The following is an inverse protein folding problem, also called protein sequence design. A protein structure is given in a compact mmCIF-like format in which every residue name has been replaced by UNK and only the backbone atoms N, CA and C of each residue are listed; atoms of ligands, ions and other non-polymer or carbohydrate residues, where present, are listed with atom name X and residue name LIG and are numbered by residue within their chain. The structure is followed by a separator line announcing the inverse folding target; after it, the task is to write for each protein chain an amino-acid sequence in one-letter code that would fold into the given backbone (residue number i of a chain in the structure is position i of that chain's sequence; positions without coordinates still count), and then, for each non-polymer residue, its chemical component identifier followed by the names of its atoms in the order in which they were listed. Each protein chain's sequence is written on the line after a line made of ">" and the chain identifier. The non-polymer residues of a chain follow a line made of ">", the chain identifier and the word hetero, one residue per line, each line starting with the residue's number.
data_IF_591831645630
#
_entry.id   IF_591831645630
#
_cell.length_a   1.000
_cell.length_b   1.000
_cell.length_c   1.000
_cell.angle_alpha   90.00
_cell.angle_beta   90.00
_cell.angle_gamma   90.00
#
_symmetry.space_group_name_H-M   'P 1'
#
loop_
_entity.id
_entity.type
_entity.pdbx_description
1 polymer ?
#
# COMPACT_ATOMS: atom_id res chain seq x y z
N UNK A 1 14.42 -40.95 1.51
CA UNK A 1 13.21 -39.27 1.48
C UNK A 1 12.02 -39.56 0.09
N UNK A 2 10.88 -39.76 1.03
CA UNK A 2 9.68 -40.28 0.29
C UNK A 2 9.16 -39.19 -0.94
N UNK A 3 9.07 -39.24 -1.74
CA UNK A 3 8.61 -38.10 -2.81
C UNK A 3 7.02 -38.39 -2.82
N UNK A 4 6.32 -37.77 -1.82
CA UNK A 4 4.87 -37.77 -1.65
C UNK A 4 4.19 -36.89 -2.77
N UNK A 5 3.13 -37.65 -3.21
CA UNK A 5 2.40 -37.27 -4.18
C UNK A 5 1.95 -35.55 -4.46
N UNK A 6 2.33 -35.13 -5.04
CA UNK A 6 2.21 -33.74 -5.47
C UNK A 6 0.93 -33.13 -5.49
N UNK A 7 -0.06 -32.53 -4.96
CA UNK A 7 -1.59 -32.78 -5.54
C UNK A 7 -1.36 -32.10 -6.55
N UNK A 8 -1.83 -31.68 -8.01
CA UNK A 8 -1.95 -31.37 -8.80
C UNK A 8 -3.46 -30.49 -9.33
N UNK A 9 -3.62 -29.48 -10.03
CA UNK A 9 -4.61 -28.79 -10.63
C UNK A 9 -5.73 -29.76 -11.44
N UNK A 10 -6.80 -29.13 -11.86
CA UNK A 10 -7.22 -30.23 -13.07
C UNK A 10 -6.67 -29.65 -14.16
N UNK A 11 -5.55 -28.77 -14.14
CA UNK A 11 -4.87 -28.39 -15.42
C UNK A 11 -3.64 -28.85 -15.49
N UNK A 12 -3.38 -29.46 -14.39
CA UNK A 12 -1.68 -30.98 -14.41
C UNK A 12 -0.91 -29.49 -13.97
N UNK A 13 -0.97 -28.44 -13.35
CA UNK A 13 0.35 -27.84 -12.65
C UNK A 13 0.22 -27.54 -10.93
N UNK A 14 0.96 -28.10 -10.45
CA UNK A 14 1.60 -27.99 -8.98
C UNK A 14 0.55 -26.97 -8.29
N UNK A 15 -0.34 -28.10 -7.58
CA UNK A 15 -1.41 -27.01 -5.99
C UNK A 15 -0.48 -26.55 -5.44
N UNK A 16 -0.80 -25.51 -4.99
CA UNK A 16 -0.07 -24.20 -4.03
C UNK A 16 -0.56 -25.07 -2.40
N UNK A 17 0.79 -24.87 -1.56
CA UNK A 17 0.13 -25.87 -0.47
C UNK A 17 -1.28 -25.19 0.40
N UNK A 18 -2.11 -25.99 1.40
CA UNK A 18 -2.82 -25.30 1.89
C UNK A 18 -2.58 -23.88 2.87
N UNK A 19 -3.13 -23.23 3.00
CA UNK A 19 -2.82 -21.75 3.75
C UNK A 19 -1.84 -22.38 4.74
N UNK A 20 -2.38 -23.26 5.97
CA UNK A 20 -2.13 -23.41 6.96
C UNK A 20 -0.19 -23.80 6.70
N UNK A 21 0.15 -24.71 5.88
CA UNK A 21 0.98 -25.21 5.92
C UNK A 21 2.25 -23.91 5.46
N UNK A 22 1.60 -23.10 4.41
CA UNK A 22 3.32 -21.95 4.16
C UNK A 22 2.69 -20.59 5.06
N UNK A 23 1.47 -20.37 6.17
CA UNK A 23 1.95 -19.76 6.95
C UNK A 23 2.59 -19.77 8.18
N UNK A 24 2.78 -21.13 8.47
CA UNK A 24 3.43 -22.19 9.50
C UNK A 24 5.45 -21.64 9.01
N UNK A 25 5.31 -21.78 7.51
CA UNK A 25 6.86 -21.44 6.95
C UNK A 25 6.76 -19.82 6.68
N UNK A 26 6.42 -19.02 6.69
CA UNK A 26 5.83 -17.94 6.94
C UNK A 26 6.80 -17.53 8.28
N UNK A 27 5.47 -17.84 9.08
CA UNK A 27 6.24 -17.67 10.59
C UNK A 27 7.67 -17.92 11.45
N UNK A 28 7.98 -18.79 11.05
CA UNK A 28 9.48 -19.82 10.82
C UNK A 28 10.67 -18.65 10.66
N UNK A 29 9.64 -18.54 9.24
CA UNK A 29 11.08 -17.73 8.48
C UNK A 29 11.02 -16.63 9.60
N UNK A 30 10.39 -16.08 10.14
CA UNK A 30 10.42 -14.42 10.30
C UNK A 30 11.09 -15.02 11.53
N UNK A 31 10.63 -15.77 12.48
CA UNK A 31 11.28 -15.79 13.58
C UNK A 31 12.88 -16.09 13.94
N UNK A 32 13.39 -16.25 12.37
CA UNK A 32 14.44 -16.53 12.74
C UNK A 32 15.53 -14.73 12.54
N UNK A 33 14.22 -14.24 11.92
CA UNK A 33 15.42 -12.51 11.80
C UNK A 33 14.83 -11.70 12.62
N UNK A 34 15.54 -10.63 13.19
CA UNK A 34 15.28 -9.48 13.70
C UNK A 34 14.06 -8.92 12.98
N UNK A 35 13.10 -8.50 13.92
CA UNK A 35 12.24 -7.50 13.73
C UNK A 35 13.02 -6.46 12.64
N UNK A 36 13.88 -5.79 13.26
CA UNK A 36 14.57 -4.73 12.15
C UNK A 36 14.72 -4.92 11.28
N UNK A 37 14.97 -6.26 10.97
CA UNK A 37 15.56 -6.81 9.36
C UNK A 37 13.90 -6.68 8.78
N UNK A 38 13.07 -6.96 8.89
CA UNK A 38 11.46 -7.30 8.61
C UNK A 38 11.01 -5.87 8.33
N UNK A 39 11.27 -5.03 9.51
CA UNK A 39 10.45 -3.87 8.72
C UNK A 39 11.25 -3.35 7.71
N UNK A 40 12.61 -2.78 8.15
CA UNK A 40 13.01 -2.62 7.03
C UNK A 40 12.86 -2.97 5.82
N UNK A 41 12.32 -4.22 5.60
CA UNK A 41 12.34 -4.90 4.17
C UNK A 41 11.23 -4.20 3.56
N UNK A 42 10.18 -4.48 4.36
CA UNK A 42 8.60 -3.50 4.32
C UNK A 42 8.86 -2.08 3.72
N UNK A 43 9.64 -1.11 4.71
CA UNK A 43 9.79 -0.02 3.94
C UNK A 43 10.45 0.33 2.74
N UNK A 44 11.24 -0.74 2.87
CA UNK A 44 12.44 -0.25 1.30
C UNK A 44 11.53 -1.13 0.08
N UNK A 45 10.50 -1.66 0.16
CA UNK A 45 9.28 -2.14 -0.71
C UNK A 45 8.53 -1.20 -1.25
N UNK A 46 7.99 0.06 -0.04
CA UNK A 46 7.29 1.24 0.09
C UNK A 46 6.05 0.83 0.55
N UNK A 47 6.03 -0.19 1.88
CA UNK A 47 4.90 -0.79 2.61
C UNK A 47 5.49 0.01 4.06
N UNK A 48 4.23 1.00 4.34
CA UNK A 48 4.41 1.48 5.51
C UNK A 48 3.13 1.99 6.06
N UNK A 49 2.60 2.22 7.03
CA UNK A 49 1.56 2.63 7.82
C UNK A 49 1.34 4.18 7.82
N UNK A 50 2.37 5.01 7.96
CA UNK A 50 2.77 6.48 7.39
C UNK A 50 2.23 7.07 6.24
N UNK A 51 1.60 7.30 5.97
CA UNK A 51 0.74 8.36 4.77
C UNK A 51 1.36 9.78 4.69
N UNK A 52 1.56 10.25 5.57
CA UNK A 52 2.87 11.16 5.08
C UNK A 52 3.97 11.66 4.48
N UNK A 53 4.33 10.30 4.07
CA UNK A 53 5.85 10.14 2.81
C UNK A 53 7.09 10.09 3.68
N UNK A 54 7.41 10.08 4.96
CA UNK A 54 8.14 10.12 5.74
C UNK A 54 9.06 9.05 5.45
N UNK A 55 8.98 7.61 4.91
CA UNK A 55 9.27 6.58 4.58
C UNK A 55 9.93 6.91 3.12
N UNK A 56 9.41 8.00 2.69
CA UNK A 56 9.62 7.76 0.92
C UNK A 56 11.05 7.38 0.57
N UNK A 57 11.97 7.97 1.56
CA UNK A 57 13.34 7.94 1.10
C UNK A 57 13.98 6.61 1.44
N UNK A 58 12.92 5.28 1.80
CA UNK A 58 13.55 4.49 1.85
C UNK A 58 13.35 3.15 1.16
N UNK A 59 12.68 3.91 0.53
CA UNK A 59 11.54 2.78 -1.10
C UNK A 59 13.30 2.42 -2.08
N UNK A 60 13.61 1.36 -2.25
CA UNK A 60 14.69 1.29 -2.77
C UNK A 60 14.79 0.78 -4.74
N UNK A 61 13.74 1.27 -4.77
CA UNK A 61 13.63 1.76 -6.68
C UNK A 61 13.81 3.24 -6.63
N UNK A 62 13.88 3.78 -5.73
CA UNK A 62 13.86 5.33 -5.97
C UNK A 62 15.21 5.83 -4.97
N UNK A 63 16.39 4.72 -5.20
CA UNK A 63 17.74 5.50 -4.40
C UNK A 63 18.72 5.54 -6.27
N UNK A 64 19.68 5.93 -5.75
CA UNK A 64 20.77 6.38 -6.75
C UNK A 64 20.45 5.87 -7.45
N UNK A 65 20.57 4.42 -7.31
CA UNK A 65 21.37 3.11 -7.95
C UNK A 65 20.05 2.32 -8.37
N UNK A 66 18.82 2.32 -8.18
CA UNK A 66 17.36 1.88 -7.90
C UNK A 66 17.21 2.03 -9.61
N UNK A 67 15.98 1.17 -9.53
CA UNK A 67 15.45 1.26 -11.26
C UNK A 67 14.66 2.41 -11.23
N UNK A 68 13.99 3.52 -10.57
CA UNK A 68 13.70 4.60 -10.84
C UNK A 68 14.29 5.47 -9.93
N UNK A 69 15.20 6.38 -10.04
CA UNK A 69 16.10 7.54 -9.08
C UNK A 69 15.65 8.44 -9.29
N UNK A 70 14.73 8.80 -10.32
CA UNK A 70 13.81 9.52 -9.86
C UNK A 70 11.98 9.69 -9.27
N UNK A 71 12.15 9.05 -9.00
CA UNK A 71 11.40 8.25 -8.65
C UNK A 71 10.61 9.46 -7.63
N UNK A 72 11.17 9.60 -6.03
CA UNK A 72 11.04 10.01 -5.30
C UNK A 72 9.98 11.50 -5.38
N UNK A 73 10.41 12.41 -6.24
CA UNK A 73 9.91 13.75 -6.58
C UNK A 73 8.51 13.37 -7.54
N UNK A 74 8.09 12.52 -8.16
CA UNK A 74 7.16 12.30 -8.93
C UNK A 74 6.01 11.37 -8.07
N UNK A 75 6.51 10.88 -7.30
CA UNK A 75 5.14 10.08 -6.02
C UNK A 75 5.18 11.64 -5.03
N UNK A 76 6.04 12.42 -5.09
CA UNK A 76 5.90 13.55 -4.05
C UNK A 76 4.37 14.40 -4.46
N UNK A 77 4.88 14.44 -5.77
CA UNK A 77 4.10 15.45 -6.62
C UNK A 77 2.55 14.83 -7.17
N UNK A 78 2.75 13.51 -6.88
CA UNK A 78 1.43 12.99 -7.61
C UNK A 78 0.12 13.11 -6.31
N UNK A 79 1.14 13.12 -4.95
CA UNK A 79 0.05 13.03 -4.20
C UNK A 79 -0.28 14.38 -3.81
N UNK A 80 0.79 15.31 -3.90
CA UNK A 80 0.64 16.60 -3.99
C UNK A 80 -1.19 16.81 -4.89
N UNK A 81 -1.08 16.30 -6.42
CA UNK A 81 -1.87 16.47 -6.80
C UNK A 81 -3.51 15.54 -6.25
N UNK A 82 -3.41 14.34 -6.29
CA UNK A 82 -4.02 13.86 -5.16
C UNK A 82 -5.09 14.26 -3.95
N UNK A 83 -4.16 15.46 -3.41
CA UNK A 83 -4.49 16.02 -2.27
C UNK A 83 -5.45 16.93 -2.62
N UNK A 84 -5.00 17.73 -3.67
CA UNK A 84 -5.78 19.14 -4.11
C UNK A 84 -6.88 18.95 -4.84
N UNK A 85 -7.07 17.56 -5.33
CA UNK A 85 -8.58 17.09 -6.18
C UNK A 85 -9.51 16.53 -5.17
N UNK A 86 -8.80 15.78 -3.73
CA UNK A 86 -9.82 15.44 -3.01
C UNK A 86 -10.46 17.19 -2.08
N UNK A 87 -9.35 17.76 -2.30
CA UNK A 87 -9.66 19.37 -1.64
C UNK A 87 -11.02 20.03 -2.44
N UNK A 88 -10.79 20.00 -3.78
CA UNK A 88 -11.84 20.46 -4.41
C UNK A 88 -13.13 19.92 -4.36
N UNK A 89 -13.00 18.61 -4.54
CA UNK A 89 -14.73 17.45 -4.42
C UNK A 89 -14.96 18.05 -3.08
N UNK A 90 -14.57 18.35 -2.00
CA UNK A 90 -14.94 18.58 -0.61
C UNK A 90 -15.45 20.00 -0.66
N UNK A 91 -14.96 20.80 -1.33
CA UNK A 91 -15.72 22.50 -1.62
C UNK A 91 -16.95 22.21 -2.34
N UNK A 92 -16.48 21.69 -3.28
CA UNK A 92 -18.07 21.18 -4.30
C UNK A 92 -19.04 20.68 -3.59
N UNK A 93 -18.65 19.82 -2.74
CA UNK A 93 -20.30 19.30 -1.54
C UNK A 93 -20.71 19.78 -0.69
N UNK A 94 -19.65 20.53 -0.44
CA UNK A 94 -20.13 21.74 0.85
C UNK A 94 -21.01 22.86 0.53
N UNK A 95 -20.96 23.05 -0.99
CA UNK A 95 -21.88 24.18 -1.60
C UNK A 95 -22.97 23.61 -1.80
N UNK A 96 -23.37 22.81 -1.97
CA UNK A 96 -24.79 21.85 -2.49
C UNK A 96 -25.58 22.14 -1.39
N UNK A 97 -24.68 21.76 0.34
CA UNK A 97 -25.78 22.06 1.51
C UNK A 97 -26.07 23.42 2.15
N UNK A 98 -25.56 24.10 1.13
CA UNK A 98 -26.13 25.80 2.04
C UNK A 98 -27.05 26.36 1.09
N UNK A 99 -28.18 25.71 0.25
CA UNK A 99 -28.93 25.95 -0.16
C UNK A 99 -30.35 25.69 0.44
N UNK A 100 -30.32 26.11 1.77
CA UNK A 100 -31.32 25.68 2.89
C UNK A 100 -31.69 26.37 4.31
N UNK A 101 -31.44 27.62 4.29
CA UNK A 101 -32.73 28.49 4.99
C UNK A 101 -31.95 30.15 4.43
N UNK A 102 -32.76 30.83 4.00
CA UNK A 102 -33.65 32.18 4.32
C UNK A 102 -34.23 32.97 3.10
N UNK A 103 -35.61 32.54 3.12
CA UNK A 103 -36.79 33.60 2.89
C UNK A 103 -37.74 33.36 3.24
N UNK A 104 -37.55 33.60 4.85
CA UNK A 104 -39.16 34.48 5.41
C UNK A 104 -38.93 36.24 5.16
N UNK A 105 -39.87 36.54 3.72
CA UNK A 105 -40.07 37.47 3.95
C UNK A 105 -41.57 37.97 4.77
N UNK A 106 -41.46 38.41 5.88
CA UNK A 106 -42.41 39.11 6.72
C UNK A 106 -42.84 40.23 5.79
N UNK A 107 -44.44 40.23 5.62
CA UNK A 107 -45.22 41.60 4.79
C UNK A 107 -45.41 41.62 3.59
#
# INVERSE_FOLDING_TARGET
>A
MLHGDKPTTSGGNLRAPPMEIYLEWIVSAWETLSKDIIVKSFLCCGISKEDDGKNDALIHVFKKDGAIPNGLPLLRQRRQEDDMIKLAEEIDLNEDENIGSDFSIEL
#
